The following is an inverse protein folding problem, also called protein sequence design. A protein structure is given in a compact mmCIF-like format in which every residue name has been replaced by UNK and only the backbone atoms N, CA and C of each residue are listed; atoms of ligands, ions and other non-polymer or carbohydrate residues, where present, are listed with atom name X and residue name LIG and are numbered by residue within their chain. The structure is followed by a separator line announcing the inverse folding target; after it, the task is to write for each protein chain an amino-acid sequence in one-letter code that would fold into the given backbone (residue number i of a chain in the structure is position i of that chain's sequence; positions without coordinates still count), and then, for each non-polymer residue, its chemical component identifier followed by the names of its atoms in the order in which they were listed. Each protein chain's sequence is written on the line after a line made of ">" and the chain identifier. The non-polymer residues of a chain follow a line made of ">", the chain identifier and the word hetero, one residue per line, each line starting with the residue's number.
data_IF_981231708823
#
_entry.id   IF_981231708823
#
_cell.length_a   1.000
_cell.length_b   1.000
_cell.length_c   1.000
_cell.angle_alpha   90.00
_cell.angle_beta   90.00
_cell.angle_gamma   90.00
#
_symmetry.space_group_name_H-M   'P 1'
#
loop_
_entity.id
_entity.type
_entity.pdbx_description
1 polymer ?
#
# COMPACT_ATOMS: atom_id res chain seq x y z
N UNK A 1 37.85 -10.27 2.55
CA UNK A 1 36.89 -10.61 3.06
C UNK A 1 35.49 -9.88 2.72
N UNK A 2 34.44 -10.90 2.25
CA UNK A 2 33.42 -10.17 1.67
C UNK A 2 32.67 -10.01 3.21
N UNK A 3 31.79 -8.89 3.40
CA UNK A 3 31.34 -8.36 4.28
C UNK A 3 30.45 -9.44 4.68
N UNK A 4 30.02 -9.10 6.16
CA UNK A 4 29.46 -10.00 6.82
C UNK A 4 27.71 -9.57 5.93
N UNK A 5 27.14 -10.73 6.00
CA UNK A 5 26.13 -10.14 5.32
C UNK A 5 25.33 -9.28 6.61
N UNK A 6 24.42 -8.07 5.32
CA UNK A 6 23.36 -7.54 6.54
C UNK A 6 22.46 -8.31 7.06
N UNK A 7 22.23 -8.33 8.30
CA UNK A 7 21.20 -8.73 8.76
C UNK A 7 20.03 -8.36 8.27
N UNK A 8 18.93 -9.02 7.51
CA UNK A 8 17.59 -8.92 7.14
C UNK A 8 16.82 -7.97 7.94
N UNK A 9 16.53 -7.14 7.74
CA UNK A 9 15.58 -5.81 8.19
C UNK A 9 14.21 -6.40 8.47
N UNK A 10 13.65 -6.29 9.67
CA UNK A 10 12.89 -6.96 10.57
C UNK A 10 11.21 -6.33 9.44
N UNK A 11 10.74 -7.85 9.16
CA UNK A 11 8.90 -7.08 8.53
C UNK A 11 9.03 -5.61 9.65
N UNK A 12 8.77 -5.48 11.01
CA UNK A 12 8.54 -4.88 11.90
C UNK A 12 8.92 -3.09 11.37
N UNK A 13 10.01 -3.05 10.76
CA UNK A 13 10.35 -2.28 10.35
C UNK A 13 10.21 -0.87 9.15
N UNK A 14 9.80 -2.45 7.93
CA UNK A 14 8.74 -1.70 7.07
C UNK A 14 7.67 -1.74 7.43
N UNK A 15 6.38 -1.97 8.22
CA UNK A 15 5.43 -2.07 8.70
C UNK A 15 5.30 -0.52 9.60
N UNK A 16 6.11 -0.11 10.12
CA UNK A 16 6.38 0.70 10.64
C UNK A 16 6.91 1.85 9.94
N UNK A 17 7.19 2.12 9.01
CA UNK A 17 7.73 2.77 7.70
C UNK A 17 6.55 3.11 6.76
N UNK A 18 5.64 1.91 6.67
CA UNK A 18 4.39 1.85 5.84
C UNK A 18 3.14 3.09 6.58
N UNK A 19 3.42 2.32 8.09
CA UNK A 19 2.42 3.66 8.94
C UNK A 19 3.10 5.00 9.02
N UNK A 20 4.16 5.20 8.79
CA UNK A 20 5.06 6.66 9.33
C UNK A 20 4.78 7.35 8.09
N UNK A 21 4.27 6.79 7.25
CA UNK A 21 4.26 7.24 5.43
C UNK A 21 2.47 7.74 5.52
N UNK A 22 1.86 6.14 5.98
CA UNK A 22 0.91 6.70 5.42
C UNK A 22 -0.38 7.46 6.27
N UNK A 23 0.28 7.54 7.31
CA UNK A 23 -0.43 8.90 8.22
C UNK A 23 -0.57 10.19 7.65
N UNK A 24 0.43 10.63 7.34
CA UNK A 24 0.29 12.42 6.81
C UNK A 24 -0.01 11.70 5.18
N UNK A 25 0.08 10.77 4.97
CA UNK A 25 -0.72 10.52 3.26
C UNK A 25 -1.94 10.81 3.45
N UNK A 26 -2.53 9.99 4.61
CA UNK A 26 -3.75 9.94 4.85
C UNK A 26 -4.34 11.14 5.21
N UNK A 27 -4.17 12.14 6.10
CA UNK A 27 -4.27 13.14 6.90
C UNK A 27 -4.01 14.29 5.80
N UNK A 28 -3.51 14.75 5.17
CA UNK A 28 -2.80 15.70 4.43
C UNK A 28 -4.20 15.36 2.51
N UNK A 29 -4.38 13.92 2.50
CA UNK A 29 -5.75 13.64 1.56
C UNK A 29 -7.09 13.90 1.97
N UNK A 30 -6.87 13.77 3.14
CA UNK A 30 -8.72 14.08 3.77
C UNK A 30 -8.80 15.53 4.05
N UNK A 31 -7.65 16.43 4.67
CA UNK A 31 -7.72 17.70 4.49
C UNK A 31 -8.10 18.74 3.86
N UNK A 32 -7.08 18.35 2.07
CA UNK A 32 -7.12 18.99 0.63
C UNK A 32 -8.44 18.01 0.02
N UNK A 33 -9.37 17.16 0.38
CA UNK A 33 -10.67 16.81 0.13
C UNK A 33 -11.54 17.81 0.33
N UNK A 34 -11.66 17.92 1.82
CA UNK A 34 -12.06 18.64 2.71
C UNK A 34 -12.15 19.96 2.20
N UNK A 35 -11.51 20.26 1.86
CA UNK A 35 -10.88 21.88 1.90
C UNK A 35 -10.72 22.09 3.31
N UNK A 36 -10.25 21.69 4.29
CA UNK A 36 -10.03 21.72 5.84
C UNK A 36 -8.50 22.76 5.99
N UNK A 37 -7.88 22.99 5.09
CA UNK A 37 -6.70 23.79 4.93
C UNK A 37 -6.83 25.41 4.84
N UNK A 38 -5.98 26.10 5.94
CA UNK A 38 -5.96 27.15 5.41
C UNK A 38 -5.92 27.89 4.01
N UNK A 39 -7.10 28.63 3.81
CA UNK A 39 -6.93 29.68 2.30
C UNK A 39 -7.63 28.65 1.27
N UNK A 40 -7.89 27.50 1.74
CA UNK A 40 -9.11 26.89 0.77
C UNK A 40 -10.41 27.26 0.88
N UNK A 41 -10.93 27.47 -0.05
CA UNK A 41 -12.24 27.66 -0.22
C UNK A 41 -13.47 26.74 -0.75
N UNK A 42 -12.95 25.56 -1.24
CA UNK A 42 -13.79 24.49 -1.25
C UNK A 42 -12.49 22.99 -0.66
N UNK A 43 -13.12 21.98 -1.26
CA UNK A 43 -12.11 20.62 -1.29
C UNK A 43 -11.77 20.64 -2.47
N UNK A 44 -10.46 19.99 -2.63
CA UNK A 44 -10.51 19.80 -4.27
C UNK A 44 -10.55 18.14 -4.55
N UNK A 45 -11.02 17.99 -5.61
CA UNK A 45 -11.80 17.01 -6.26
C UNK A 45 -10.90 16.06 -6.44
N UNK A 46 -11.14 14.40 -6.32
CA UNK A 46 -10.16 13.86 -6.31
C UNK A 46 -9.16 13.66 -7.73
N UNK A 47 -10.04 13.29 -9.22
CA UNK A 47 -9.37 13.60 -10.30
C UNK A 47 -8.72 15.06 -10.28
N UNK A 48 -8.83 15.95 -9.81
CA UNK A 48 -7.68 17.17 -10.26
C UNK A 48 -6.71 17.17 -8.90
N UNK A 49 -6.83 16.19 -8.10
CA UNK A 49 -5.46 15.79 -7.03
C UNK A 49 -4.61 14.42 -7.66
N UNK A 50 -5.65 13.97 -8.48
CA UNK A 50 -4.77 12.71 -9.13
C UNK A 50 -3.60 13.45 -10.02
N UNK A 51 -3.55 14.23 -10.42
CA UNK A 51 -2.05 14.14 -11.63
C UNK A 51 -0.99 14.75 -10.90
N UNK A 52 -1.16 15.51 -10.03
CA UNK A 52 -0.16 16.13 -9.25
C UNK A 52 0.69 15.41 -8.03
N UNK A 53 -0.20 14.60 -7.35
CA UNK A 53 0.29 13.11 -6.89
C UNK A 53 0.58 12.19 -7.44
N UNK A 54 0.15 11.61 -8.47
CA UNK A 54 0.72 10.69 -9.44
C UNK A 54 2.24 11.34 -10.33
N UNK A 55 2.58 12.21 -9.93
CA UNK A 55 3.87 12.85 -11.10
C UNK A 55 4.83 12.73 -9.93
N UNK A 56 4.54 13.21 -8.45
CA UNK A 56 5.59 13.18 -6.98
C UNK A 56 5.46 11.66 -6.67
N UNK A 57 4.37 10.77 -6.67
CA UNK A 57 4.99 9.23 -6.70
C UNK A 57 6.06 8.95 -8.04
N UNK A 58 5.79 9.12 -9.27
CA UNK A 58 6.84 8.74 -10.03
C UNK A 58 8.19 9.38 -9.80
N UNK A 59 7.86 10.80 -9.53
CA UNK A 59 9.31 11.11 -9.44
C UNK A 59 10.09 10.60 -7.85
N UNK A 60 8.86 10.98 -6.91
CA UNK A 60 9.83 9.56 -5.59
C UNK A 60 9.95 8.47 -5.67
N UNK A 61 9.46 7.94 -6.68
CA UNK A 61 10.08 6.29 -6.88
C UNK A 61 11.19 6.25 -7.78
N UNK A 62 11.44 6.69 -8.57
CA UNK A 62 12.45 7.13 -9.21
C UNK A 62 13.84 7.66 -8.59
N UNK A 63 13.91 8.67 -7.75
CA UNK A 63 14.39 9.01 -7.09
C UNK A 63 14.86 8.23 -5.83
N UNK A 64 14.07 7.14 -5.00
CA UNK A 64 14.18 6.32 -4.34
C UNK A 64 14.62 5.30 -5.12
N UNK A 65 14.43 4.73 -6.22
CA UNK A 65 15.47 3.52 -6.97
C UNK A 65 16.84 4.09 -7.45
N UNK A 66 16.91 5.30 -7.83
CA UNK A 66 18.43 6.01 -7.89
C UNK A 66 18.83 5.96 -6.42
N UNK A 67 18.80 6.68 -5.61
CA UNK A 67 19.62 6.59 -4.44
C UNK A 67 19.90 5.62 -3.97
N UNK A 68 18.78 4.45 -3.55
CA UNK A 68 19.18 3.29 -3.24
C UNK A 68 20.17 2.22 -3.95
N UNK A 69 20.71 2.54 -5.60
CA UNK A 69 21.43 2.07 -6.25
C UNK A 69 20.20 0.58 -6.61
N UNK A 70 19.16 0.81 -6.33
CA UNK A 70 18.17 -0.55 -6.95
C UNK A 70 17.89 -1.03 -8.07
N UNK A 71 18.19 -0.19 -9.20
CA UNK A 71 18.37 -0.50 -10.49
C UNK A 71 19.29 -1.45 -10.68
N UNK A 72 20.38 -1.62 -10.30
CA UNK A 72 21.23 -2.96 -10.41
C UNK A 72 20.83 -3.95 -10.23
N UNK A 73 19.63 -4.14 -9.82
CA UNK A 73 18.79 -5.37 -9.31
C UNK A 73 17.57 -5.87 -10.50
N UNK A 74 17.95 -5.10 -11.49
CA UNK A 74 16.77 -5.07 -12.06
C UNK A 74 16.92 -6.28 -13.64
N UNK A 75 16.22 -7.06 -14.60
CA UNK A 75 16.89 -7.07 -15.44
C UNK A 75 17.29 -5.98 -16.54
N UNK A 76 18.44 -6.82 -17.48
CA UNK A 76 19.16 -5.90 -18.56
C UNK A 76 18.30 -6.05 -20.09
N UNK A 77 18.18 -4.83 -20.77
CA UNK A 77 18.07 -5.14 -22.02
C UNK A 77 19.07 -4.09 -22.95
N UNK A 78 19.59 -5.05 -24.26
CA UNK A 78 20.71 -4.40 -24.49
C UNK A 78 19.84 -3.89 -25.68
N UNK A 79 20.18 -2.39 -25.90
CA UNK A 79 19.84 -1.50 -26.96
C UNK A 79 21.05 -1.17 -27.84
N UNK A 80 21.86 -1.49 -28.80
CA UNK A 80 22.77 -1.39 -28.64
C UNK A 80 24.12 -1.58 -27.91
N UNK A 81 24.88 -0.46 -28.36
CA UNK A 81 25.99 -0.23 -27.26
C UNK A 81 25.24 -0.02 -25.73
N UNK A 82 24.20 0.41 -25.43
CA UNK A 82 23.51 0.69 -24.21
C UNK A 82 22.68 -0.59 -23.17
N UNK A 83 22.98 -0.65 -22.27
CA UNK A 83 22.23 -1.42 -21.52
C UNK A 83 21.23 -0.96 -20.91
N UNK A 84 20.17 -1.00 -20.81
CA UNK A 84 19.11 -0.05 -20.02
C UNK A 84 18.54 -1.19 -18.82
N UNK A 85 17.84 -0.99 -18.09
CA UNK A 85 17.34 -1.65 -16.79
C UNK A 85 16.01 -2.06 -17.20
N UNK A 86 15.16 -2.97 -17.41
CA UNK A 86 13.94 -3.78 -18.23
C UNK A 86 13.39 -4.69 -17.27
N UNK A 87 11.84 -4.35 -17.15
CA UNK A 87 11.06 -5.66 -16.78
C UNK A 87 11.07 -6.95 -17.12
N UNK A 88 10.95 -8.08 -16.47
CA UNK A 88 10.50 -9.01 -16.60
C UNK A 88 9.31 -9.07 -17.43
N UNK A 89 8.57 -9.89 -18.16
CA UNK A 89 7.37 -10.12 -18.73
C UNK A 89 6.54 -10.19 -17.66
N UNK A 90 6.27 -11.12 -16.14
CA UNK A 90 5.68 -10.85 -15.43
C UNK A 90 5.37 -9.85 -14.57
N UNK A 91 7.12 -9.30 -14.00
CA UNK A 91 6.91 -7.97 -13.28
C UNK A 91 6.78 -6.85 -13.74
N UNK A 92 6.57 -6.67 -15.32
CA UNK A 92 5.93 -5.46 -16.04
C UNK A 92 3.92 -5.82 -16.13
N UNK A 93 3.82 -7.21 -15.84
CA UNK A 93 1.72 -7.55 -15.48
C UNK A 93 1.96 -6.91 -14.59
N UNK A 94 2.68 -7.58 -13.19
CA UNK A 94 2.44 -7.30 -12.12
C UNK A 94 2.87 -5.79 -11.72
N UNK A 95 3.42 -4.43 -12.29
CA UNK A 95 3.80 -3.07 -12.43
C UNK A 95 2.36 -2.71 -13.03
N UNK A 96 1.79 -3.01 -13.69
CA UNK A 96 0.53 -2.71 -14.51
C UNK A 96 -0.92 -2.66 -13.34
N UNK A 97 -0.97 -4.07 -12.58
CA UNK A 97 -1.87 -4.28 -12.19
C UNK A 97 -1.64 -3.20 -10.74
N UNK A 98 -0.19 -3.06 -9.94
CA UNK A 98 -0.08 -1.89 -9.36
C UNK A 98 -0.21 -0.74 -9.68
N UNK A 99 -0.34 -0.40 -11.02
CA UNK A 99 -1.17 0.71 -11.25
C UNK A 99 -2.53 1.01 -11.13
N UNK A 100 -3.07 0.00 -12.03
CA UNK A 100 -4.85 -0.42 -11.55
C UNK A 100 -5.33 -0.01 -9.71
N UNK A 101 -4.14 -0.77 -8.99
CA UNK A 101 -4.28 -0.42 -7.41
C UNK A 101 -4.24 0.79 -7.13
N UNK A 102 -3.15 1.31 -7.69
CA UNK A 102 -3.22 3.15 -7.28
C UNK A 102 -3.81 3.45 -7.47
N UNK A 103 -4.53 3.71 -8.67
CA UNK A 103 -5.27 4.41 -9.79
C UNK A 103 -6.88 3.92 -8.65
N UNK A 104 -7.28 3.06 -8.57
CA UNK A 104 -8.48 2.32 -8.03
C UNK A 104 -9.11 3.04 -6.45
N UNK A 105 -7.25 2.98 -5.74
CA UNK A 105 -7.88 3.28 -4.28
C UNK A 105 -7.94 4.85 -4.23
N UNK A 106 -7.49 5.44 -4.98
CA UNK A 106 -7.55 7.01 -4.90
C UNK A 106 -9.42 7.14 -5.77
N UNK A 107 -9.71 6.83 -6.75
CA UNK A 107 -10.97 7.01 -7.02
C UNK A 107 -12.32 6.64 -6.38
N UNK A 108 -11.84 5.27 -5.63
CA UNK A 108 -12.65 4.51 -4.39
C UNK A 108 -13.13 5.95 -3.59
N UNK A 109 -11.99 7.01 -3.56
CA UNK A 109 -12.87 7.99 -2.29
C UNK A 109 -13.69 8.88 -2.95
N UNK A 110 -13.89 9.20 -4.09
CA UNK A 110 -14.30 10.11 -5.35
C UNK A 110 -15.85 10.10 -5.88
N UNK A 111 -16.43 8.82 -5.47
CA UNK A 111 -17.42 8.52 -6.30
C UNK A 111 -18.55 8.78 -5.27
N UNK A 112 -18.94 10.10 -5.54
CA UNK A 112 -20.55 10.47 -5.19
C UNK A 112 -21.86 9.27 -5.13
N UNK A 113 -22.48 9.32 -3.80
CA UNK A 113 -23.37 8.60 -3.45
C UNK A 113 -23.42 7.13 -3.53
N UNK A 114 -21.91 6.18 -3.09
CA UNK A 114 -21.05 5.79 -2.44
C UNK A 114 -20.68 6.00 -1.19
N UNK A 115 -20.69 4.82 -0.17
CA UNK A 115 -19.68 5.30 1.37
C UNK A 115 -18.44 5.26 1.34
N UNK A 116 -17.78 5.72 1.56
CA UNK A 116 -16.60 6.00 1.97
C UNK A 116 -15.90 4.87 2.95
N UNK A 117 -16.67 4.24 3.64
CA UNK A 117 -16.49 3.84 4.85
C UNK A 117 -16.73 2.49 4.33
N UNK A 118 -17.87 2.29 3.44
CA UNK A 118 -18.20 1.15 3.04
C UNK A 118 -16.86 0.59 1.17
N UNK A 119 -16.20 1.54 0.84
CA UNK A 119 -15.49 1.03 -0.18
C UNK A 119 -13.97 0.69 0.60
N UNK A 120 -13.76 1.67 1.71
CA UNK A 120 -12.78 1.42 2.44
C UNK A 120 -12.62 -0.43 3.52
N UNK A 121 -13.47 -0.20 3.53
CA UNK A 121 -14.02 -1.91 3.60
C UNK A 121 -13.87 -2.66 2.79
N UNK A 122 -14.43 -2.73 1.34
CA UNK A 122 -14.42 -3.46 0.19
C UNK A 122 -13.15 -3.43 -0.29
N UNK A 123 -12.00 -2.55 -0.11
CA UNK A 123 -11.01 -2.80 -0.49
C UNK A 123 -10.03 -3.43 0.73
N UNK A 124 -9.87 -3.15 1.89
CA UNK A 124 -9.54 -3.51 2.86
C UNK A 124 -9.63 -4.94 3.24
N UNK A 125 -11.17 -5.50 3.13
CA UNK A 125 -11.14 -6.78 3.33
C UNK A 125 -11.29 -7.58 2.23
N UNK A 126 -11.82 -6.73 0.84
CA UNK A 126 -11.17 -7.80 0.16
C UNK A 126 -9.90 -8.48 -0.49
N UNK A 127 -8.92 -7.46 -0.09
CA UNK A 127 -7.33 -8.28 0.10
C UNK A 127 -7.27 -9.31 1.31
N UNK A 128 -7.53 -9.11 2.49
CA UNK A 128 -7.67 -9.67 3.27
C UNK A 128 -8.17 -11.24 3.13
N UNK A 129 -9.22 -11.21 2.35
CA UNK A 129 -10.46 -12.81 1.93
C UNK A 129 -9.20 -12.78 0.70
N UNK A 130 -8.59 -12.09 -0.15
CA UNK A 130 -8.19 -12.65 -1.24
C UNK A 130 -6.64 -13.62 -0.67
N UNK A 131 -5.76 -12.82 0.38
CA UNK A 131 -4.60 -13.49 1.17
C UNK A 131 -4.55 -15.05 0.58
N UNK A 132 -5.81 -15.55 1.34
CA UNK A 132 -5.60 -17.22 1.76
C UNK A 132 -6.04 -17.82 0.62
N UNK A 133 -7.08 -17.78 -0.47
CA UNK A 133 -7.25 -18.07 -1.87
C UNK A 133 -5.93 -18.03 -2.12
N UNK A 134 -5.26 -16.97 -2.73
CA UNK A 134 -3.45 -16.66 -3.49
C UNK A 134 -3.02 -17.93 -2.57
N UNK A 135 -2.53 -18.36 -1.53
CA UNK A 135 -2.33 -18.65 -0.28
C UNK A 135 -2.51 -20.37 -1.63
N UNK A 136 -3.66 -20.45 -1.44
CA UNK A 136 -3.49 -22.16 -1.55
C UNK A 136 -3.76 -22.13 -2.99
N UNK A 137 -3.63 -21.43 -3.98
CA UNK A 137 -3.40 -21.78 -5.46
C UNK A 137 -1.82 -21.42 -5.96
N UNK A 138 -1.56 -21.14 -4.96
CA UNK A 138 -0.09 -20.78 -5.05
C UNK A 138 0.61 -22.06 -4.11
N UNK A 139 0.08 -22.71 -4.25
CA UNK A 139 0.61 -24.51 -2.99
C UNK A 139 1.21 -24.30 -1.57
N UNK A 140 0.81 -22.37 -1.32
CA UNK A 140 1.51 -22.19 -0.14
C UNK A 140 1.20 -22.89 1.56
N UNK A 141 1.54 -23.63 2.29
CA UNK A 141 1.30 -23.87 3.43
C UNK A 141 1.04 -22.35 4.26
N UNK A 142 -0.40 -22.20 4.73
CA UNK A 142 -0.65 -21.40 5.84
C UNK A 142 -0.07 -21.79 7.34
N UNK A 143 0.11 -20.84 8.51
CA UNK A 143 0.43 -21.14 9.29
C UNK A 143 -0.64 -21.02 10.22
N UNK A 144 -1.09 -21.67 11.52
CA UNK A 144 -2.48 -21.47 12.08
C UNK A 144 -2.42 -20.20 12.52
N UNK A 145 -1.26 -19.17 13.17
CA UNK A 145 -1.64 -17.51 13.58
C UNK A 145 -1.65 -16.66 12.56
N UNK A 146 -1.31 -16.92 11.16
CA UNK A 146 -1.73 -16.51 10.22
C UNK A 146 -3.21 -16.37 10.07
N UNK A 147 -4.38 -17.63 10.28
CA UNK A 147 -5.43 -17.76 9.96
C UNK A 147 -6.18 -17.24 11.06
N UNK A 148 -5.72 -17.46 12.48
CA UNK A 148 -6.49 -16.33 13.59
C UNK A 148 -6.00 -15.24 13.13
N UNK A 149 -5.46 -14.46 13.14
CA UNK A 149 -4.49 -13.04 12.44
C UNK A 149 -5.75 -12.75 11.33
N UNK A 150 -5.83 -13.59 10.73
CA UNK A 150 -6.54 -13.21 9.82
C UNK A 150 -8.03 -13.17 9.79
N UNK A 151 -8.38 -13.78 10.54
CA UNK A 151 -9.81 -13.68 10.82
C UNK A 151 -10.39 -12.76 12.14
N UNK A 152 -9.52 -12.67 13.08
CA UNK A 152 -9.30 -10.93 13.91
C UNK A 152 -9.06 -10.26 13.14
N UNK A 153 -8.42 -10.01 12.07
CA UNK A 153 -8.54 -8.76 10.75
C UNK A 153 -9.75 -8.40 10.07
N UNK A 154 -10.73 -9.44 9.97
CA UNK A 154 -12.07 -9.53 9.06
C UNK A 154 -12.61 -9.23 10.28
N UNK A 155 -13.05 -9.51 11.93
CA UNK A 155 -13.97 -8.88 12.49
C UNK A 155 -13.35 -7.82 12.70
N UNK A 156 -12.28 -7.35 12.64
CA UNK A 156 -11.64 -6.17 13.10
C UNK A 156 -12.35 -5.02 12.26
N UNK A 157 -12.57 -5.47 10.86
CA UNK A 157 -13.09 -4.53 9.87
C UNK A 157 -14.61 -4.48 10.04
N UNK A 158 -15.21 -5.37 10.12
CA UNK A 158 -16.70 -5.58 10.47
C UNK A 158 -17.32 -4.63 11.80
N UNK A 159 -15.99 -4.71 12.68
CA UNK A 159 -16.46 -3.82 14.19
C UNK A 159 -16.78 -2.24 13.67
N UNK A 160 -15.30 -1.87 13.03
CA UNK A 160 -14.52 -0.31 12.54
C UNK A 160 -16.19 0.36 11.56
N UNK A 161 -16.66 -0.63 11.02
CA UNK A 161 -18.16 -0.08 10.06
C UNK A 161 -19.42 -0.25 10.60
N UNK A 162 -19.67 -0.96 11.46
CA UNK A 162 -20.86 -1.03 12.18
C UNK A 162 -22.40 -0.88 11.25
N UNK A 163 -23.18 -0.17 12.10
CA UNK A 163 -24.87 -0.31 10.93
C UNK A 163 -25.03 0.78 10.42
N UNK A 164 -25.48 1.85 9.07
CA UNK A 164 -25.38 2.59 8.53
C UNK A 164 -24.76 2.71 7.19
N UNK A 165 -23.89 1.41 6.83
CA UNK A 165 -23.49 1.35 5.51
C UNK A 165 -24.59 1.29 4.56
N UNK A 166 -25.17 2.53 3.83
CA UNK A 166 -26.03 2.40 2.83
C UNK A 166 -25.15 1.79 1.30
N UNK A 167 -25.57 -0.12 1.48
CA UNK A 167 -25.36 -0.73 0.70
C UNK A 167 -25.53 -0.61 -1.04
N UNK A 168 -25.55 1.06 -1.15
CA UNK A 168 -25.87 1.64 -2.88
C UNK A 168 -24.52 1.70 -3.37
N UNK A 169 -24.61 0.41 -3.97
CA UNK A 169 -22.77 0.53 -4.86
C UNK A 169 -23.46 0.68 -6.40
N UNK A 170 -23.12 2.24 -7.06
CA UNK A 170 -22.87 2.47 -7.60
C UNK A 170 -22.00 1.29 -8.98
N UNK A 171 -22.60 0.95 -10.26
CA UNK A 171 -22.09 0.45 -11.27
C UNK A 171 -20.93 0.64 -11.19
N UNK A 172 -20.78 1.49 -11.57
CA UNK A 172 -18.71 2.47 -11.78
C UNK A 172 -18.09 1.87 -10.34
N UNK A 173 -18.00 2.10 -9.47
CA UNK A 173 -17.67 1.92 -7.99
C UNK A 173 -17.63 0.67 -8.06
N UNK A 174 -18.61 -0.59 -7.93
CA UNK A 174 -18.33 -2.39 -8.25
C UNK A 174 -17.28 -2.39 -9.54
N UNK A 175 -17.36 -1.65 -10.31
CA UNK A 175 -16.73 -2.25 -11.65
C UNK A 175 -15.02 -1.45 -10.68
N UNK A 176 -14.52 -0.01 -10.09
CA UNK A 176 -13.73 0.06 -9.55
C UNK A 176 -12.93 -0.85 -8.36
N UNK A 177 -13.84 -1.78 -7.95
CA UNK A 177 -13.70 -2.52 -6.80
C UNK A 177 -13.33 -3.68 -7.61
N UNK A 178 -13.77 -4.26 -8.73
CA UNK A 178 -13.73 -4.89 -9.48
C UNK A 178 -12.23 -5.46 -9.71
N UNK A 179 -11.60 -4.26 -10.44
CA UNK A 179 -10.70 -4.27 -11.08
C UNK A 179 -8.96 -4.11 -9.78
N UNK A 180 -9.38 -3.19 -8.69
CA UNK A 180 -8.98 -3.47 -7.43
C UNK A 180 -8.65 -4.53 -6.66
N UNK A 181 -9.34 -5.68 -6.93
CA UNK A 181 -9.41 -6.79 -6.32
C UNK A 181 -8.39 -7.59 -7.22
N UNK A 182 -9.03 -7.67 -8.56
CA UNK A 182 -8.33 -8.60 -9.86
C UNK A 182 -6.81 -8.26 -9.56
N UNK A 183 -6.69 -7.11 -9.61
CA UNK A 183 -5.02 -6.31 -9.64
C UNK A 183 -4.19 -6.96 -8.44
N UNK A 184 -5.04 -7.18 -7.38
CA UNK A 184 -4.33 -7.74 -6.16
C UNK A 184 -4.40 -8.98 -6.14
N UNK A 185 -5.00 -9.92 -7.13
CA UNK A 185 -4.91 -11.58 -7.10
C UNK A 185 -4.07 -11.95 -7.89
N UNK A 186 -3.77 -10.93 -9.41
CA UNK A 186 -2.47 -11.41 -10.22
C UNK A 186 -1.19 -10.72 -9.52
N UNK A 187 -1.15 -9.86 -8.71
CA UNK A 187 -0.12 -8.84 -8.10
C UNK A 187 0.44 -10.17 -6.90
N UNK A 188 -0.42 -10.66 -6.48
CA UNK A 188 0.30 -11.51 -4.81
C UNK A 188 0.26 -12.70 -5.40
N UNK A 189 -0.30 -13.15 -6.36
CA UNK A 189 0.14 -14.18 -7.17
C UNK A 189 1.65 -14.50 -7.98
N UNK A 190 2.10 -13.12 -8.33
CA UNK A 190 3.52 -12.76 -8.92
C UNK A 190 4.20 -12.51 -7.98
N UNK A 191 3.82 -12.44 -6.66
CA UNK A 191 4.71 -12.24 -5.97
C UNK A 191 5.19 -13.70 -5.60
N UNK A 192 4.04 -14.21 -4.88
CA UNK A 192 4.22 -15.73 -4.23
C UNK A 192 5.16 -16.55 -4.67
N UNK A 193 4.97 -16.41 -6.39
CA UNK A 193 5.72 -17.07 -7.25
C UNK A 193 6.76 -16.67 -7.86
N UNK A 194 7.27 -15.58 -8.02
CA UNK A 194 8.90 -15.10 -8.29
C UNK A 194 9.46 -14.40 -6.97
N UNK A 195 8.94 -13.81 -6.04
CA UNK A 195 9.43 -13.11 -4.99
C UNK A 195 9.53 -13.76 -3.73
N UNK A 196 8.21 -14.23 -3.47
CA UNK A 196 8.34 -14.86 -1.94
C UNK A 196 8.77 -15.97 -1.59
N UNK A 197 10.14 -16.20 -1.98
CA UNK A 197 11.37 -17.78 -1.62
C UNK A 197 12.41 -16.92 -1.61
N UNK A 198 13.06 -17.77 -0.57
CA UNK A 198 15.02 -17.31 -0.37
C UNK A 198 15.92 -17.41 -1.26
N UNK A 199 15.55 -17.37 -2.39
CA UNK A 199 16.18 -17.05 -3.63
C UNK A 199 17.05 -15.34 -3.47
N UNK A 200 18.45 -15.53 -3.42
CA UNK A 200 19.29 -13.66 -3.06
C UNK A 200 18.47 -12.98 -4.10
N UNK A 201 18.25 -12.00 -3.95
CA UNK A 201 18.17 -11.01 -5.58
C UNK A 201 16.99 -10.89 -6.27
N UNK A 202 15.99 -12.13 -5.93
CA UNK A 202 14.98 -12.30 -6.00
C UNK A 202 13.84 -11.39 -6.16
N UNK A 203 13.62 -10.95 -4.80
CA UNK A 203 12.99 -9.78 -4.01
C UNK A 203 13.45 -8.50 -4.41
N UNK A 204 14.08 -8.44 -4.40
CA UNK A 204 14.81 -7.04 -4.76
C UNK A 204 14.77 -6.36 -6.55
N UNK A 205 14.75 -7.44 -6.90
CA UNK A 205 14.39 -8.00 -8.65
C UNK A 205 13.07 -7.19 -9.08
N UNK A 206 12.27 -8.45 -8.11
CA UNK A 206 11.12 -8.06 -8.68
C UNK A 206 10.58 -6.73 -7.95
N UNK A 207 10.65 -6.26 -6.87
CA UNK A 207 9.91 -4.89 -5.90
C UNK A 207 10.80 -4.05 -7.82
N UNK A 208 12.07 -3.98 -7.81
CA UNK A 208 12.09 -2.71 -8.80
C UNK A 208 11.75 -2.45 -10.03
N UNK A 209 11.55 -4.03 -10.57
CA UNK A 209 10.96 -4.03 -11.73
C UNK A 209 9.53 -3.75 -11.88
N UNK A 210 8.67 -4.07 -11.06
CA UNK A 210 7.15 -3.68 -10.83
C UNK A 210 7.05 -2.36 -10.89
N UNK A 211 7.96 -1.89 -9.92
CA UNK A 211 7.64 -0.33 -9.31
C UNK A 211 8.93 0.86 -11.05
N UNK A 212 9.25 -0.12 -11.54
CA UNK A 212 9.97 0.67 -12.91
C UNK A 212 8.68 1.10 -14.15
N UNK A 213 7.67 0.05 -13.85
CA UNK A 213 6.60 0.12 -14.49
C UNK A 213 5.14 0.85 -13.60
N UNK A 214 4.62 0.70 -12.38
CA UNK A 214 3.93 1.05 -11.56
C UNK A 214 3.49 2.87 -11.91
N UNK A 215 4.33 3.10 -11.60
CA UNK A 215 4.12 5.09 -11.60
C UNK A 215 4.02 5.52 -13.02
N UNK A 216 5.27 4.96 -13.94
CA UNK A 216 4.71 5.38 -15.16
C UNK A 216 3.82 5.00 -16.35
N UNK A 217 3.05 3.97 -15.86
CA UNK A 217 1.83 3.63 -16.43
C UNK A 217 0.48 4.23 -15.40
N UNK A 218 0.57 4.69 -14.38
CA UNK A 218 0.07 5.69 -13.42
C UNK A 218 0.02 6.77 -14.55
N UNK A 219 1.28 7.26 -14.52
CA UNK A 219 0.77 8.74 -15.13
C UNK A 219 0.19 9.04 -16.29
N UNK A 220 0.75 7.66 -17.36
CA UNK A 220 0.73 7.87 -18.96
C UNK A 220 -1.00 7.42 -19.28
N UNK A 221 -1.83 6.50 -17.89
CA UNK A 221 -3.18 6.14 -17.87
C UNK A 221 -3.72 7.38 -18.04
N UNK A 222 -3.63 8.20 -16.70
CA UNK A 222 -3.83 9.45 -16.53
C UNK A 222 -3.94 10.50 -17.14
N UNK A 223 -3.08 10.49 -18.23
CA UNK A 223 -2.70 11.94 -19.06
C UNK A 223 -3.56 11.34 -20.52
N UNK A 224 -3.66 9.92 -20.72
CA UNK A 224 -4.03 9.17 -21.79
C UNK A 224 -5.48 9.65 -21.62
N UNK A 225 -6.54 9.85 -20.65
CA UNK A 225 -7.99 9.69 -20.06
C UNK A 225 -8.21 11.35 -20.30
N UNK A 226 -7.36 12.13 -19.60
CA UNK A 226 -7.23 13.82 -19.79
C UNK A 226 -7.23 14.09 -21.33
N UNK A 227 -6.52 13.13 -21.96
CA UNK A 227 -6.66 13.88 -23.33
C UNK A 227 -7.20 13.07 -24.18
N UNK A 228 -8.20 12.24 -24.06
CA UNK A 228 -9.55 11.55 -24.74
C UNK A 228 -10.62 12.36 -24.54
N UNK A 229 -10.63 13.88 -23.77
CA UNK A 229 -11.70 14.55 -23.52
C UNK A 229 -13.00 14.47 -22.97
N UNK A 230 -13.40 12.44 -22.89
CA UNK A 230 -14.73 11.99 -23.06
C UNK A 230 -14.54 12.30 -21.26
N UNK A 231 -16.09 12.89 -20.80
CA UNK A 231 -16.66 12.94 -19.59
C UNK A 231 -16.50 14.12 -18.67
N UNK A 232 -16.65 13.96 -17.01
CA UNK A 232 -16.34 15.22 -16.49
C UNK A 232 -15.17 14.83 -15.80
N UNK A 233 -14.67 13.72 -15.90
CA UNK A 233 -13.42 12.63 -15.17
C UNK A 233 -12.72 13.42 -15.71
N UNK A 234 -12.47 13.24 -16.84
CA UNK A 234 -11.08 13.27 -18.18
C UNK A 234 -11.33 15.21 -17.87
N UNK A 235 -12.08 15.94 -18.32
CA UNK A 235 -11.80 17.49 -18.19
C UNK A 235 -11.14 18.21 -16.93
N UNK A 236 -11.30 17.28 -15.13
CA UNK A 236 -10.96 17.55 -14.04
C UNK A 236 -9.46 16.93 -14.04
N UNK A 237 -9.18 15.74 -14.65
CA UNK A 237 -7.78 15.21 -14.72
C UNK A 237 -7.02 15.90 -15.35
N UNK A 238 -7.78 16.66 -16.74
CA UNK A 238 -6.89 18.17 -17.62
C UNK A 238 -6.81 19.22 -16.54
N UNK A 239 -7.44 19.41 -15.86
CA UNK A 239 -7.40 20.80 -15.38
C UNK A 239 -6.15 20.07 -14.15
N UNK A 240 -6.09 19.06 -13.42
CA UNK A 240 -4.80 18.32 -12.91
C UNK A 240 -4.00 18.66 -13.21
N UNK A 241 -3.45 18.59 -14.31
CA UNK A 241 -2.51 18.56 -15.39
C UNK A 241 -1.84 19.62 -15.51
N UNK A 242 -2.81 20.69 -15.67
CA UNK A 242 -2.69 21.89 -16.96
C UNK A 242 -2.73 23.39 -15.74
N UNK A 243 -3.70 23.40 -14.97
CA UNK A 243 -3.77 24.25 -13.54
C UNK A 243 -2.69 24.10 -12.31
N UNK A 244 -2.48 22.56 -12.19
CA UNK A 244 -1.52 22.71 -10.56
C UNK A 244 -0.85 23.48 -10.71
N UNK A 245 0.06 23.90 -11.85
CA UNK A 245 1.08 25.17 -11.04
C UNK A 245 0.55 26.30 -11.02
N UNK A 246 -0.89 26.20 -10.75
CA UNK A 246 -1.09 27.53 -10.24
C UNK A 246 -1.54 27.86 -9.05
N UNK A 247 -2.13 26.51 -8.74
CA UNK A 247 -2.29 26.07 -7.29
C UNK A 247 -1.50 26.24 -6.28
N UNK A 248 -2.40 27.26 -5.10
CA UNK A 248 -1.39 27.45 -3.88
C UNK A 248 -1.18 26.35 -2.81
N UNK A 249 -2.05 25.33 -3.22
CA UNK A 249 -2.25 23.66 -2.48
C UNK A 249 -0.95 22.68 -3.10
N UNK A 250 -0.33 23.00 -4.14
CA UNK A 250 0.55 22.48 -4.92
C UNK A 250 1.63 21.57 -4.13
N UNK A 251 1.95 22.05 -3.08
CA UNK A 251 3.28 21.54 -2.40
C UNK A 251 2.68 20.62 -1.64
N UNK A 252 1.28 20.72 -0.97
CA UNK A 252 0.39 19.54 -0.33
C UNK A 252 0.07 18.33 -1.34
N UNK A 253 -0.18 18.66 -2.08
CA UNK A 253 -0.71 17.79 -3.08
C UNK A 253 1.05 16.59 -3.57
N UNK A 254 1.90 17.63 -3.59
CA UNK A 254 3.24 16.89 -3.78
C UNK A 254 3.80 16.25 -2.96
N UNK A 255 3.79 16.69 -1.58
CA UNK A 255 3.55 16.01 -0.27
C UNK A 255 2.90 14.82 0.28
N UNK A 256 1.50 14.86 -0.55
CA UNK A 256 0.77 13.97 -0.68
C UNK A 256 1.04 12.46 -1.41
N UNK A 257 1.69 12.74 -2.69
CA UNK A 257 2.25 11.80 -3.54
C UNK A 257 3.58 11.17 -3.44
N UNK A 258 4.52 11.82 -2.29
CA UNK A 258 5.55 11.76 -1.70
C UNK A 258 5.65 10.35 -0.72
N UNK A 259 4.62 10.85 0.22
CA UNK A 259 3.65 10.17 1.40
C UNK A 259 3.48 8.53 0.81
N UNK A 260 2.67 9.17 -0.51
CA UNK A 260 1.46 7.56 -0.82
C UNK A 260 2.96 6.72 -1.38
N UNK A 261 3.86 7.31 -1.72
CA UNK A 261 5.06 6.60 -2.72
C UNK A 261 6.04 6.10 -1.64
N UNK A 262 6.02 6.76 -0.54
CA UNK A 262 6.72 5.46 0.49
C UNK A 262 5.84 4.66 1.57
N UNK A 263 4.50 4.80 1.31
CA UNK A 263 3.47 3.95 1.84
C UNK A 263 3.65 2.86 0.64
N UNK A 264 3.49 2.67 -0.58
CA UNK A 264 4.04 2.13 -1.79
C UNK A 264 5.00 0.96 -1.55
N UNK A 265 6.38 2.03 -1.12
CA UNK A 265 7.45 1.04 -1.25
C UNK A 265 7.45 0.60 0.49
N UNK A 266 7.40 0.81 1.36
CA UNK A 266 6.90 0.49 2.87
C UNK A 266 6.17 -0.69 2.52
N UNK A 267 4.70 -0.73 2.01
CA UNK A 267 4.01 -1.24 2.01
C UNK A 267 4.18 -3.10 0.87
N UNK A 268 4.45 -2.48 -0.34
CA UNK A 268 5.10 -3.77 -0.83
C UNK A 268 6.22 -4.25 -0.52
N UNK A 269 7.30 -3.60 0.55
CA UNK A 269 8.22 -4.39 0.93
C UNK A 269 7.85 -5.67 2.36
N UNK A 270 6.40 -5.12 3.09
CA UNK A 270 5.89 -5.94 3.89
C UNK A 270 5.33 -7.11 3.01
N UNK A 271 4.60 -6.51 1.80
CA UNK A 271 4.20 -8.09 1.12
C UNK A 271 4.89 -9.10 0.33
N UNK A 272 6.31 -8.47 0.21
CA UNK A 272 7.70 -9.33 -0.44
C UNK A 272 8.22 -10.05 0.71
N UNK A 273 7.90 -9.80 1.76
CA UNK A 273 8.29 -10.60 2.65
C UNK A 273 8.19 -12.32 2.19
N UNK A 274 9.01 -13.31 2.60
CA UNK A 274 9.43 -14.37 2.18
C UNK A 274 8.24 -15.61 2.58
N UNK A 275 7.07 -15.00 4.01
CA UNK A 275 6.08 -15.87 4.67
C UNK A 275 4.82 -15.62 3.63
N UNK A 276 3.66 -16.35 3.82
CA UNK A 276 2.60 -16.78 2.98
C UNK A 276 1.43 -15.21 2.93
N UNK A 277 0.84 -14.95 2.03
CA UNK A 277 -0.14 -13.59 1.96
C UNK A 277 -0.94 -13.67 3.51
N UNK A 278 -0.98 -14.86 3.70
CA UNK A 278 -1.83 -14.93 4.78
C UNK A 278 -1.13 -14.02 6.40
N UNK A 279 -0.14 -14.18 6.03
CA UNK A 279 0.97 -13.25 7.06
C UNK A 279 0.68 -12.30 7.10
N UNK A 280 1.41 -11.58 5.66
CA UNK A 280 1.75 -10.50 5.32
C UNK A 280 0.97 -9.12 5.22
N UNK A 281 -0.49 -9.93 4.44
CA UNK A 281 -1.52 -8.63 4.02
C UNK A 281 -2.26 -8.14 5.57
N UNK A 282 -2.21 -9.28 6.44
CA UNK A 282 -2.78 -8.48 7.86
C UNK A 282 -1.64 -7.77 8.58
N UNK A 283 -0.79 -7.72 8.64
CA UNK A 283 0.77 -6.95 9.08
C UNK A 283 0.12 -5.69 8.00
N UNK A 284 0.50 -5.84 6.90
CA UNK A 284 0.24 -4.17 6.06
C UNK A 284 -1.41 -3.51 6.44
N UNK A 285 -2.59 -4.55 6.69
CA UNK A 285 -3.45 -3.74 7.37
C UNK A 285 -3.57 -3.00 7.91
N UNK A 286 -3.17 -3.99 9.09
CA UNK A 286 -2.98 -3.12 10.60
C UNK A 286 -2.45 -1.89 10.80
N UNK A 287 -0.99 -1.93 9.86
CA UNK A 287 -0.23 -0.51 9.72
C UNK A 287 -1.19 0.50 9.10
N UNK A 288 -1.86 0.48 7.80
CA UNK A 288 -2.83 1.05 7.41
C UNK A 288 -4.37 1.67 8.18
N UNK A 289 -4.53 0.63 9.01
CA UNK A 289 -5.92 0.70 10.30
C UNK A 289 -5.25 1.63 11.17
N UNK A 290 -3.60 1.54 12.11
CA UNK A 290 -3.35 2.69 12.96
C UNK A 290 -3.48 3.65 12.16
N UNK A 291 -2.94 4.01 11.02
CA UNK A 291 -2.52 5.48 10.30
C UNK A 291 -3.90 5.91 10.15
N UNK A 292 -4.52 5.68 9.82
CA UNK A 292 -5.75 5.81 9.52
C UNK A 292 -6.91 6.63 10.79
N UNK A 293 -6.72 5.90 11.91
CA UNK A 293 -6.97 6.16 13.27
C UNK A 293 -6.44 6.98 13.79
N UNK A 294 -5.01 7.47 13.57
CA UNK A 294 -3.65 8.25 13.96
C UNK A 294 -3.90 9.94 13.20
N UNK A 295 -4.29 9.80 11.83
CA UNK A 295 -4.92 10.28 10.68
C UNK A 295 -5.52 10.82 11.59
N UNK A 296 -7.16 10.87 11.74
CA UNK A 296 -8.20 11.11 12.16
C UNK A 296 -8.01 12.36 13.38
N UNK A 297 -6.93 11.11 14.29
CA UNK A 297 -6.64 11.90 15.57
C UNK A 297 -5.72 13.24 15.53
N UNK A 298 -4.85 13.17 14.54
CA UNK A 298 -4.01 14.30 13.84
C UNK A 298 -5.05 15.27 13.73
N UNK A 299 -5.75 15.14 12.62
CA UNK A 299 -6.73 15.93 11.72
C UNK A 299 -7.77 16.76 13.15
N UNK A 300 -8.44 16.03 13.85
CA UNK A 300 -8.89 16.26 15.20
C UNK A 300 -8.08 17.31 16.16
N UNK A 301 -7.31 17.20 16.52
CA UNK A 301 -6.36 17.92 17.50
C UNK A 301 -5.72 19.86 16.30
N UNK A 302 -5.63 19.12 15.23
CA UNK A 302 -5.10 20.46 14.88
C UNK A 302 -5.99 20.99 13.83
N UNK A 303 -7.06 20.15 13.13
CA UNK A 303 -8.27 21.48 12.25
C UNK A 303 -9.58 21.56 13.39
N UNK A 304 -9.69 20.97 14.35
CA UNK A 304 -11.02 20.72 14.77
C UNK A 304 -11.82 20.09 14.15
N UNK A 305 -11.36 18.91 13.09
CA UNK A 305 -12.19 18.28 12.55
C UNK A 305 -12.81 16.91 13.55
N UNK A 306 -14.11 16.27 13.52
CA UNK A 306 -14.41 15.04 13.91
C UNK A 306 -13.30 14.46 14.75
N UNK A 307 -13.54 13.76 15.86
CA UNK A 307 -12.82 13.07 16.59
C UNK A 307 -12.62 11.71 16.11
N UNK A 308 -11.98 10.77 16.70
CA UNK A 308 -11.75 9.06 16.25
C UNK A 308 -13.28 8.78 17.08
N UNK A 309 -13.77 7.63 16.51
CA UNK A 309 -14.91 7.29 16.55
C UNK A 309 -14.58 5.52 17.67
N UNK A 310 -15.63 5.42 18.51
CA UNK A 310 -15.58 4.17 19.63
C UNK A 310 -15.54 2.91 18.47
N UNK A 311 -16.12 3.15 17.25
CA UNK A 311 -16.00 2.29 16.30
C UNK A 311 -14.23 2.18 15.84
N UNK A 312 -14.21 2.97 15.85
CA UNK A 312 -12.79 3.17 14.73
C UNK A 312 -11.84 2.85 16.08
N UNK A 313 -11.85 2.86 17.34
CA UNK A 313 -11.06 2.43 18.49
C UNK A 313 -11.19 1.05 18.52
N UNK A 314 -12.36 0.47 18.27
CA UNK A 314 -13.26 -0.67 18.65
C UNK A 314 -11.91 -1.63 17.75
N UNK A 315 -12.46 -1.21 16.47
CA UNK A 315 -12.00 -2.03 15.12
C UNK A 315 -9.87 -1.88 15.47
N UNK A 316 -9.01 -0.86 15.77
CA UNK A 316 -7.81 -0.83 15.82
C UNK A 316 -7.53 -1.53 17.13
N UNK A 317 -8.26 -1.73 18.55
CA UNK A 317 -8.05 -2.44 19.66
C UNK A 317 -8.03 -3.90 19.03
N UNK A 318 -8.98 -4.58 18.13
CA UNK A 318 -9.37 -6.54 17.39
C UNK A 318 -7.67 -5.76 16.15
N UNK A 319 -7.39 -5.05 15.70
CA UNK A 319 -6.39 -5.14 15.19
C UNK A 319 -4.86 -5.24 15.49
N UNK A 320 -4.89 -4.94 17.09
CA UNK A 320 -3.53 -4.86 17.66
C UNK A 320 -3.86 -6.53 18.34
N UNK A 321 -4.72 -7.09 18.46
CA UNK A 321 -5.18 -8.86 18.71
C UNK A 321 -4.31 -9.65 17.74
N UNK A 322 -4.67 -8.96 16.05
CA UNK A 322 -4.34 -9.60 15.29
C UNK A 322 -2.54 -9.75 14.77
N UNK A 323 -2.21 -8.46 15.32
CA UNK A 323 -1.13 -8.68 15.26
C UNK A 323 0.18 -8.98 16.32
N UNK A 324 -0.22 -9.17 17.50
CA UNK A 324 -0.19 -9.64 18.68
C UNK A 324 -0.12 -11.40 18.39
N UNK A 325 -0.84 -11.84 17.35
CA UNK A 325 -1.35 -13.22 17.41
C UNK A 325 -0.25 -13.53 16.41
N UNK A 326 -0.08 -12.71 15.29
CA UNK A 326 1.14 -12.91 14.45
C UNK A 326 2.51 -12.79 14.72
N UNK A 327 2.62 -11.88 16.14
CA UNK A 327 3.85 -11.92 16.81
C UNK A 327 4.35 -13.23 17.86
N UNK A 328 3.25 -13.88 18.06
CA UNK A 328 3.62 -15.17 18.89
C UNK A 328 4.51 -15.99 18.72
N UNK A 329 4.94 -16.66 17.24
CA UNK A 329 5.59 -17.40 17.14
C UNK A 329 7.22 -17.06 17.65
N UNK A 330 7.56 -16.35 16.71
CA UNK A 330 8.79 -15.58 17.04
C UNK A 330 8.87 -14.90 18.69
N UNK A 331 8.27 -14.68 19.34
CA UNK A 331 8.48 -14.23 20.46
C UNK A 331 8.59 -15.67 21.10
N UNK A 332 7.83 -16.43 21.09
CA UNK A 332 8.14 -17.78 21.60
C UNK A 332 9.63 -18.31 21.22
N UNK A 333 10.08 -17.97 19.67
CA UNK A 333 11.25 -19.11 19.67
C UNK A 333 12.39 -17.75 19.94
N UNK A 334 12.24 -16.29 19.95
CA UNK A 334 13.45 -15.69 21.10
C UNK A 334 12.96 -16.04 22.68
N UNK A 335 12.24 -16.32 23.22
CA UNK A 335 11.98 -16.78 24.49
C UNK A 335 13.08 -18.41 24.43
N UNK A 336 12.75 -19.28 23.82
CA UNK A 336 13.45 -20.28 23.87
C UNK A 336 14.95 -20.11 23.52
N UNK A 337 15.39 -19.58 22.65
CA UNK A 337 16.88 -19.04 22.35
C UNK A 337 17.30 -18.39 23.72
N UNK A 338 16.65 -17.74 24.68
CA UNK A 338 17.39 -17.03 25.55
C UNK A 338 16.99 -18.13 26.79
N UNK A 339 16.52 -19.10 26.63
CA UNK A 339 16.16 -20.16 27.50
C UNK A 339 17.44 -21.31 27.62
N UNK A 340 18.00 -21.57 26.72
CA UNK A 340 19.32 -22.21 26.35
C UNK A 340 20.16 -21.78 26.78
N UNK A 341 20.92 -22.70 28.16
CA UNK A 341 22.36 -21.98 28.63
C UNK A 341 23.25 -21.87 27.96
N UNK A 342 24.17 -20.88 27.84
CA UNK A 342 25.43 -21.43 27.56
C UNK A 342 26.01 -22.49 28.30
N UNK A 343 26.56 -23.53 27.20
CA UNK A 343 27.26 -24.42 27.45
C UNK A 343 28.87 -23.99 27.39
N UNK A 344 29.23 -24.00 29.10
CA UNK A 344 30.50 -23.43 29.02
C UNK A 344 31.26 -24.85 28.39
N UNK A 345 32.32 -24.01 27.77
CA UNK A 345 33.32 -24.64 27.72
C UNK A 345 34.05 -25.87 28.00
N UNK A 346 34.26 -27.25 27.88
CA UNK A 346 35.11 -28.35 28.68
C UNK A 346 35.79 -27.51 28.95
N UNK A 347 36.12 -27.80 30.61
CA UNK A 347 37.86 -27.63 31.02
C UNK A 347 38.59 -28.62 30.83
N UNK A 348 39.81 -27.88 30.59
CA UNK A 348 41.36 -28.45 29.78
C UNK A 348 41.69 -28.82 31.10
#
# INVERSE_FOLDING_TARGET
>A
MSPPPKAPVSIGWFALGYFACYLPYSALTKALSLGALPGMSAGLPGFVLLPSTALATLVGMFAYLAWSGAFQHAGRLRVGPVVLPWPGRWTFLSGLCTTGIIATTTLAYTFDGTSIVFMMLLMRGGVLVLAPLVDAVSGRHVAWPSRVALGVSLAALLVATGPGTELRLAWVAALDWAVYVVSYFVRLRFMSRLAKNHVPGARERYFVEEQMVAAPALVVLLALWAFSGVGGAAAQLREGFTGMFTRPTLPVELAVGLFSQGSGIFGGLVLLDARENTFTVPINRASSVFAGVGATLVLSLWLGLPGVSVRELAGAGLVTVAVAVLAVPGVLEARRKRAVPLSLPPAA
#
